data_IF_965657610022
#
_entry.id   IF_965657610022
#
_cell.length_a   1.000
_cell.length_b   1.000
_cell.length_c   1.000
_cell.angle_alpha   90.00
_cell.angle_beta   90.00
_cell.angle_gamma   90.00
#
_symmetry.space_group_name_H-M   'P 1'
#
loop_
_entity.id
_entity.type
_entity.pdbx_description
1 polymer ?
#
# COMPACT_ATOMS: atom_id res chain seq x y z
N UNK A 1 7.69 18.02 -23.58
CA UNK A 1 7.93 16.86 -22.58
C UNK A 1 7.34 17.33 -20.53
N UNK A 2 7.37 18.75 -20.20
CA UNK A 2 6.57 19.02 -19.11
C UNK A 2 5.29 18.48 -19.03
N UNK A 3 4.65 18.19 -20.10
CA UNK A 3 2.90 17.95 -20.10
C UNK A 3 2.89 16.72 -19.71
N UNK A 4 4.09 15.61 -19.92
CA UNK A 4 3.18 14.07 -20.14
C UNK A 4 3.43 14.09 -18.78
N UNK A 5 5.07 14.96 -17.58
CA UNK A 5 5.17 14.35 -15.95
C UNK A 5 3.98 14.87 -15.25
N UNK A 6 3.64 15.80 -15.94
CA UNK A 6 2.43 16.41 -15.13
C UNK A 6 0.80 15.90 -14.93
N UNK A 7 0.69 14.70 -16.33
CA UNK A 7 -0.22 13.56 -16.58
C UNK A 7 0.40 12.26 -15.61
N UNK A 8 1.63 12.37 -15.43
CA UNK A 8 2.01 10.99 -14.83
C UNK A 8 2.01 11.26 -13.41
N UNK A 9 2.02 12.53 -12.58
CA UNK A 9 1.93 13.33 -11.23
C UNK A 9 0.55 12.79 -11.59
N UNK A 10 -0.18 13.10 -12.14
CA UNK A 10 -2.04 13.20 -11.62
C UNK A 10 -2.84 11.96 -11.61
N UNK A 11 -1.80 11.24 -12.23
CA UNK A 11 -2.62 9.60 -12.84
C UNK A 11 -2.24 8.70 -11.55
N UNK A 12 -0.98 8.56 -10.79
CA UNK A 12 -0.58 8.59 -9.70
C UNK A 12 -1.21 9.18 -8.30
N UNK A 13 -1.25 10.13 -8.51
CA UNK A 13 -2.28 11.00 -7.37
C UNK A 13 -3.62 10.31 -7.52
N UNK A 14 -4.53 10.40 -8.35
CA UNK A 14 -5.40 9.96 -8.90
C UNK A 14 -6.02 8.02 -7.99
N UNK A 15 -4.96 7.38 -8.49
CA UNK A 15 -4.49 6.10 -8.40
C UNK A 15 -4.43 5.47 -6.65
N UNK A 16 -3.99 6.43 -6.20
CA UNK A 16 -3.43 6.59 -4.66
C UNK A 16 -4.76 7.56 -4.14
N UNK A 17 -5.62 8.34 -4.76
CA UNK A 17 -7.09 8.15 -4.20
C UNK A 17 -7.70 7.71 -3.95
N UNK A 18 -7.87 6.33 -5.50
CA UNK A 18 -8.64 5.36 -5.49
C UNK A 18 -8.60 3.83 -4.15
N UNK A 19 -7.01 4.14 -4.10
CA UNK A 19 -6.87 2.95 -3.11
C UNK A 19 -7.12 3.05 -1.71
N UNK A 20 -7.06 4.24 -1.39
CA UNK A 20 -7.58 4.88 0.11
C UNK A 20 -8.78 4.78 -0.12
N UNK A 21 -9.59 5.25 -0.67
CA UNK A 21 -11.07 5.36 -0.76
C UNK A 21 -11.35 3.89 -0.40
N UNK A 22 -10.68 3.15 -2.01
CA UNK A 22 -11.60 1.23 -1.86
C UNK A 22 -10.27 0.74 -0.16
N UNK A 23 -9.64 1.23 0.10
CA UNK A 23 -9.40 0.68 1.47
C UNK A 23 -10.32 0.88 2.46
N UNK A 24 -10.98 2.47 2.70
CA UNK A 24 -11.95 3.04 3.46
C UNK A 24 -13.68 2.31 2.86
N UNK A 25 -13.65 2.01 1.92
CA UNK A 25 -14.58 1.38 1.63
C UNK A 25 -14.70 -0.63 2.23
N UNK A 26 -13.43 -0.91 1.74
CA UNK A 26 -13.64 -2.34 2.74
C UNK A 26 -13.48 -2.48 3.86
N UNK A 27 -13.14 -1.56 4.92
CA UNK A 27 -13.19 -1.34 6.21
C UNK A 27 -14.15 -0.83 6.85
N UNK A 28 -15.20 -0.10 6.04
CA UNK A 28 -16.39 0.06 6.47
C UNK A 28 -17.49 -0.40 5.92
N UNK A 29 -17.30 -1.34 5.24
CA UNK A 29 -18.25 -2.04 4.83
C UNK A 29 -18.30 -3.61 5.70
N UNK A 30 -17.57 -4.08 5.60
CA UNK A 30 -17.27 -5.53 7.08
C UNK A 30 -17.09 -5.31 8.44
N UNK A 31 -17.91 -5.05 8.85
CA UNK A 31 -17.79 -5.34 10.41
C UNK A 31 -18.21 -7.06 10.53
N UNK A 32 -17.41 -7.49 11.36
CA UNK A 32 -17.48 -8.59 12.31
C UNK A 32 -16.30 -9.63 11.87
N UNK A 33 -16.67 -10.69 12.78
CA UNK A 33 -15.55 -12.14 13.06
C UNK A 33 -14.47 -12.17 12.29
N UNK A 34 -14.35 -11.62 11.19
CA UNK A 34 -13.37 -11.76 10.06
C UNK A 34 -12.74 -10.33 9.70
N UNK A 35 -12.57 -9.49 10.56
CA UNK A 35 -12.20 -8.37 9.60
C UNK A 35 -10.50 -8.26 9.77
N UNK A 36 -9.95 -9.17 10.86
CA UNK A 36 -8.23 -9.31 11.00
C UNK A 36 -8.16 -10.13 9.87
N UNK A 37 -8.39 -11.23 9.03
CA UNK A 37 -8.39 -11.55 8.13
C UNK A 37 -7.81 -10.52 6.69
N UNK A 38 -9.33 -10.01 6.75
CA UNK A 38 -8.82 -9.15 5.77
C UNK A 38 -8.81 -7.74 5.73
N UNK A 39 -8.38 -7.34 7.12
CA UNK A 39 -7.62 -6.14 7.28
C UNK A 39 -5.95 -6.71 6.91
N UNK A 40 -5.45 -7.90 7.40
CA UNK A 40 -4.43 -8.75 7.24
C UNK A 40 -4.01 -8.30 5.15
N UNK A 41 -5.21 -9.06 4.56
CA UNK A 41 -4.98 -9.22 2.96
C UNK A 41 -4.91 -7.57 2.72
N UNK A 42 -5.98 -6.94 3.02
CA UNK A 42 -5.61 -5.57 2.41
C UNK A 42 -4.33 -4.30 2.67
N UNK A 43 -3.89 -5.17 3.92
CA UNK A 43 -2.40 -4.63 4.20
C UNK A 43 -1.50 -5.19 3.12
N UNK A 44 -0.95 -6.44 2.74
CA UNK A 44 -0.63 -7.06 2.31
C UNK A 44 -0.54 -6.87 0.50
N UNK A 45 -1.80 -6.90 0.43
CA UNK A 45 -1.71 -7.15 -0.95
C UNK A 45 -2.33 -5.49 -1.69
N UNK A 46 -2.42 -4.54 -0.75
CA UNK A 46 -3.01 -2.96 -1.14
C UNK A 46 -1.92 -2.02 -0.77
N UNK A 47 -1.63 -2.25 0.91
CA UNK A 47 -0.67 -0.82 1.08
C UNK A 47 0.79 -1.32 1.03
N UNK A 48 1.74 -2.66 0.73
CA UNK A 48 2.79 -2.65 0.97
C UNK A 48 3.14 -2.62 -0.71
N UNK A 49 2.50 -2.53 -1.79
CA UNK A 49 2.70 -2.07 -2.79
C UNK A 49 2.55 -0.48 -3.00
N UNK A 50 1.83 -0.10 -2.56
CA UNK A 50 1.39 0.95 -2.28
C UNK A 50 2.74 2.02 -2.04
N UNK A 51 3.34 1.47 -0.99
CA UNK A 51 4.65 1.54 -0.31
C UNK A 51 5.70 1.56 -0.97
N UNK A 52 5.52 0.62 -1.82
CA UNK A 52 6.98 0.27 -2.94
C UNK A 52 6.75 1.52 -3.68
N UNK A 53 5.80 1.36 -4.45
CA UNK A 53 5.65 2.16 -5.31
C UNK A 53 5.81 3.86 -5.02
N UNK A 54 4.95 4.44 -3.63
CA UNK A 54 5.24 5.71 -3.35
C UNK A 54 7.31 6.15 -3.03
N UNK A 55 7.84 5.05 -2.42
CA UNK A 55 8.86 5.16 -2.07
C UNK A 55 9.71 5.21 -3.59
N UNK A 56 9.55 4.22 -4.23
CA UNK A 56 10.25 4.22 -5.96
C UNK A 56 9.73 5.58 -6.95
N UNK A 57 8.56 6.33 -6.72
CA UNK A 57 8.47 8.19 -7.57
C UNK A 57 8.97 8.90 -5.90
N UNK A 58 8.65 8.42 -5.07
CA UNK A 58 8.93 10.13 -4.18
C UNK A 58 10.77 10.01 -4.12
N UNK A 59 11.55 9.20 -3.96
CA UNK A 59 13.38 8.97 -3.60
C UNK A 59 13.54 9.11 -5.19
N UNK A 60 12.84 7.85 -5.82
CA UNK A 60 13.58 7.47 -7.23
C UNK A 60 13.61 8.14 -8.25
N UNK A 61 12.24 9.01 -8.48
CA UNK A 61 12.03 9.55 -9.31
C UNK A 61 12.29 10.92 -8.99
N UNK A 62 11.57 11.82 -7.98
CA UNK A 62 12.07 13.10 -7.53
C UNK A 62 12.60 13.90 -7.17
N UNK A 63 13.05 12.79 -6.38
CA UNK A 63 15.38 12.80 -6.03
C UNK A 63 16.05 12.70 -6.39
N UNK A 64 15.94 11.46 -7.72
CA UNK A 64 16.82 11.01 -8.64
C UNK A 64 17.69 9.56 -8.13
N UNK A 65 17.45 9.43 -6.71
CA UNK A 65 18.19 8.05 -6.62
C UNK A 65 17.19 7.10 -6.39
N UNK A 66 17.17 6.27 -8.10
CA UNK A 66 16.35 5.36 -8.34
C UNK A 66 16.98 4.03 -6.95
N UNK A 67 18.15 4.00 -7.14
CA UNK A 67 18.80 2.70 -5.89
C UNK A 67 18.17 2.82 -4.88
N UNK A 68 17.93 4.06 -3.89
CA UNK A 68 17.80 4.57 -2.70
C UNK A 68 15.78 4.29 -2.80
N UNK A 69 15.16 5.02 -3.80
CA UNK A 69 14.03 4.66 -3.94
C UNK A 69 13.27 3.35 -4.04
N UNK A 70 14.05 2.41 -4.77
CA UNK A 70 13.97 0.80 -4.74
C UNK A 70 14.14 -0.02 -3.15
N UNK A 71 15.28 0.53 -2.66
CA UNK A 71 15.58 0.27 -1.26
C UNK A 71 14.63 0.20 -0.37
N UNK A 72 14.12 1.66 -0.36
CA UNK A 72 13.20 1.83 0.78
C UNK A 72 12.05 1.77 0.23
N UNK A 73 11.44 1.04 -1.00
CA UNK A 73 10.10 0.61 -1.32
C UNK A 73 10.04 -0.77 -0.82
N UNK A 74 11.41 -1.46 -1.08
CA UNK A 74 11.64 -2.90 -0.33
C UNK A 74 11.06 -2.88 1.20
N UNK A 75 12.34 -1.89 1.96
CA UNK A 75 12.55 -1.93 3.46
C UNK A 75 10.18 -2.00 3.91
N UNK A 76 10.49 -0.86 3.35
CA UNK A 76 9.03 -0.62 4.53
C UNK A 76 7.89 -1.10 3.81
N UNK A 77 8.10 -1.63 2.63
CA UNK A 77 6.91 -2.21 1.79
C UNK A 77 6.98 -3.87 2.68
N UNK A 78 8.17 -4.70 2.83
CA UNK A 78 8.58 -5.75 3.48
C UNK A 78 7.61 -5.37 5.16
N UNK A 79 8.26 -4.21 6.26
CA UNK A 79 7.74 -3.81 7.02
C UNK A 79 6.52 -4.26 7.15
N UNK A 80 5.85 -3.66 6.17
CA UNK A 80 4.01 -3.29 5.99
C UNK A 80 3.66 -4.83 5.76
N UNK A 81 3.86 -5.86 4.96
CA UNK A 81 3.66 -7.00 4.81
C UNK A 81 3.56 -7.91 5.58
N UNK A 82 4.80 -7.84 6.77
CA UNK A 82 4.86 -8.31 7.60
C UNK A 82 3.82 -8.04 8.67
N UNK A 83 3.41 -7.19 8.93
CA UNK A 83 2.17 -6.26 9.86
C UNK A 83 1.00 -7.02 9.20
N UNK A 84 0.92 -6.68 7.80
CA UNK A 84 -0.39 -7.48 7.27
C UNK A 84 -0.58 -8.68 7.71
N UNK A 85 0.33 -9.62 7.31
CA UNK A 85 0.74 -10.96 7.68
C UNK A 85 0.71 -11.57 9.02
N UNK A 86 0.68 -10.65 10.17
CA UNK A 86 0.21 -10.12 11.73
C UNK A 86 -0.78 -10.08 12.04
N UNK A 87 -1.65 -9.52 11.27
CA UNK A 87 -3.14 -8.86 11.42
C UNK A 87 -4.12 -10.97 10.60
N UNK A 88 -3.81 -11.06 9.73
CA UNK A 88 -4.07 -12.71 9.05
C UNK A 88 -3.99 -13.61 9.73
N UNK A 89 -2.63 -13.57 10.32
CA UNK A 89 -2.66 -14.76 11.07
C UNK A 89 -3.20 -14.56 12.98
N UNK A 90 -3.34 -13.94 12.93
CA UNK A 90 -4.17 -13.21 14.44
C UNK A 90 -5.84 -13.20 13.92
N UNK A 91 -5.89 -12.74 13.01
CA UNK A 91 -7.13 -12.98 12.32
C UNK A 91 -7.86 -14.92 12.20
N UNK A 92 -6.82 -15.31 11.86
CA UNK A 92 -7.09 -16.89 11.93
C UNK A 92 -6.91 -17.78 13.09
N UNK A 93 -6.41 -17.45 14.08
CA UNK A 93 -6.06 -17.84 15.61
C UNK A 93 -7.32 -16.92 16.05
N UNK A 94 -7.64 -16.29 16.22
CA UNK A 94 -8.86 -15.89 16.79
C UNK A 94 -10.11 -16.62 16.28
N UNK A 95 -10.87 -18.05 16.76
CA UNK A 95 -11.64 -18.93 16.46
C UNK A 95 -12.71 -17.75 15.67
N UNK A 96 -13.41 -18.34 14.31
CA UNK A 96 -14.27 -17.43 13.94
C UNK A 96 -15.60 -17.93 14.90
#
# INVERSE_FOLDING_TARGET
>A
MEKVEVVEQLSVLFFFVFILALNWYIIKKMKGKKQFILSGVAIMLLLTPFIYFSSAITIGVLVGDGFAGGAGGLIFGLITFINGAAYLVKGLIQKT
#
